data_IF_913750745841
#
_entry.id   IF_913750745841
#
_cell.length_a   1.000
_cell.length_b   1.000
_cell.length_c   1.000
_cell.angle_alpha   90.00
_cell.angle_beta   90.00
_cell.angle_gamma   90.00
#
_symmetry.space_group_name_H-M   'P 1'
#
loop_
_entity.id
_entity.type
_entity.pdbx_description
1 polymer ?
#
# COMPACT_ATOMS: atom_id res chain seq x y z
N UNK A 1 -2.00 -15.03 -6.29
CA UNK A 1 -1.81 -13.59 -5.85
C UNK A 1 -2.61 -12.60 -6.11
N UNK A 2 -3.47 -11.79 -5.42
CA UNK A 2 -4.92 -11.04 -5.45
C UNK A 2 -4.30 -9.75 -6.04
N UNK A 3 -4.41 -8.87 -6.87
CA UNK A 3 -4.09 -7.99 -7.19
C UNK A 3 -5.20 -7.01 -7.35
N UNK A 4 -5.02 -5.83 -7.16
CA UNK A 4 -5.95 -4.94 -7.49
C UNK A 4 -6.69 -4.00 -8.44
N UNK A 5 -5.38 -4.18 -9.56
CA UNK A 5 -5.77 -3.98 -10.77
C UNK A 5 -4.89 -4.91 -11.92
N UNK A 6 -5.90 -6.04 -12.28
CA UNK A 6 -5.25 -7.52 -13.06
C UNK A 6 -4.91 -6.51 -14.43
N UNK A 7 -5.45 -5.45 -15.18
CA UNK A 7 -5.16 -4.86 -15.89
C UNK A 7 -3.85 -3.80 -15.57
N UNK A 8 -3.07 -3.81 -16.46
CA UNK A 8 -1.96 -2.79 -16.19
C UNK A 8 -2.06 -1.55 -16.57
N UNK A 9 -3.00 -1.01 -17.83
CA UNK A 9 -3.55 -0.03 -18.24
C UNK A 9 -4.38 1.29 -17.20
N UNK A 10 -4.65 0.42 -16.11
CA UNK A 10 -5.46 1.17 -14.90
C UNK A 10 -4.75 1.85 -13.71
N UNK A 11 -3.01 1.09 -14.09
CA UNK A 11 -2.09 1.36 -12.61
C UNK A 11 -1.97 2.02 -12.77
N UNK A 12 -2.17 3.61 -12.58
CA UNK A 12 -1.47 4.76 -12.49
C UNK A 12 -0.93 4.62 -11.01
N UNK A 13 0.24 5.00 -10.96
CA UNK A 13 1.48 4.66 -9.79
C UNK A 13 0.91 5.64 -8.50
N UNK A 14 0.67 6.95 -8.93
CA UNK A 14 0.36 8.39 -8.14
C UNK A 14 -0.98 7.87 -7.71
N UNK A 15 -2.01 7.46 -8.39
CA UNK A 15 -3.27 6.63 -7.16
C UNK A 15 -2.91 5.29 -6.36
N UNK A 16 -1.96 4.70 -6.84
CA UNK A 16 -1.63 3.55 -5.68
C UNK A 16 -0.63 4.34 -4.29
N UNK A 17 0.20 5.20 -4.72
CA UNK A 17 0.82 6.08 -3.43
C UNK A 17 -0.43 6.95 -2.61
N UNK A 18 -1.55 7.03 -3.32
CA UNK A 18 -2.77 8.29 -2.63
C UNK A 18 -3.24 7.34 -1.98
N UNK A 19 -3.72 6.16 -2.19
CA UNK A 19 -4.22 4.72 -1.60
C UNK A 19 -3.74 4.35 -0.62
N UNK A 20 -2.50 4.15 -0.91
CA UNK A 20 -1.15 3.65 0.00
C UNK A 20 -1.18 4.69 1.31
N UNK A 21 -1.06 5.71 1.29
CA UNK A 21 -0.98 6.65 1.90
C UNK A 21 -2.20 6.72 2.81
N UNK A 22 -3.36 6.84 2.32
CA UNK A 22 -5.00 6.51 2.88
C UNK A 22 -5.19 5.16 3.53
N UNK A 23 -5.18 3.53 3.16
CA UNK A 23 -4.83 2.78 3.86
C UNK A 23 -3.81 3.17 5.50
N UNK A 24 -2.85 3.75 5.32
CA UNK A 24 -1.57 3.92 6.26
C UNK A 24 -2.16 4.88 7.42
N UNK A 25 -3.04 5.48 7.04
CA UNK A 25 -3.77 6.26 8.03
C UNK A 25 -4.89 5.66 8.82
N UNK A 26 -5.64 4.54 8.09
CA UNK A 26 -6.67 3.73 8.24
C UNK A 26 -6.27 3.08 9.38
N UNK A 27 -5.22 2.09 9.00
CA UNK A 27 -4.26 0.93 10.02
C UNK A 27 -3.91 1.70 11.47
N UNK A 28 -3.39 3.01 10.84
CA UNK A 28 -2.64 3.54 12.24
C UNK A 28 -3.65 3.71 13.15
N UNK A 29 -4.59 4.03 12.79
CA UNK A 29 -5.41 4.58 13.37
C UNK A 29 -6.01 2.70 14.61
N UNK A 30 -5.71 1.80 14.56
CA UNK A 30 -6.13 0.69 15.04
C UNK A 30 -5.02 -0.15 15.43
N UNK A 31 -3.56 0.20 14.85
CA UNK A 31 -2.86 -0.38 15.36
C UNK A 31 -1.44 0.60 15.29
N UNK A 32 -0.63 1.38 16.50
CA UNK A 32 0.47 1.94 16.51
C UNK A 32 1.15 1.30 15.75
N UNK A 33 1.55 0.62 15.50
CA UNK A 33 3.03 0.47 14.69
C UNK A 33 2.88 0.37 13.25
N UNK A 34 4.06 0.51 12.81
CA UNK A 34 3.38 0.62 11.01
C UNK A 34 4.11 -0.64 10.76
N UNK A 35 2.73 -1.33 9.98
CA UNK A 35 2.59 -2.49 9.05
C UNK A 35 2.74 -2.50 7.77
N UNK A 36 3.01 -0.94 7.40
CA UNK A 36 3.48 -0.72 5.76
C UNK A 36 4.36 -0.15 5.56
N UNK A 37 5.26 -0.86 4.98
CA UNK A 37 7.13 -0.84 4.30
C UNK A 37 6.83 -0.09 2.62
N UNK A 38 7.66 1.12 2.48
CA UNK A 38 7.28 1.35 0.99
C UNK A 38 9.10 0.99 0.78
N UNK A 39 9.14 -0.22 0.46
CA UNK A 39 10.46 -0.66 -0.88
C UNK A 39 10.44 -0.18 -2.23
N UNK A 40 11.42 0.84 -1.88
CA UNK A 40 11.47 1.89 -3.31
C UNK A 40 11.92 1.16 -4.27
N UNK A 41 11.47 1.24 -5.66
CA UNK A 41 11.73 0.41 -7.15
C UNK A 41 10.86 -0.91 -6.79
N UNK A 42 10.34 -1.09 -5.76
CA UNK A 42 9.73 -2.78 -5.84
C UNK A 42 8.03 -2.21 -5.20
N UNK A 43 7.83 -1.44 -4.13
CA UNK A 43 6.31 -1.63 -3.94
C UNK A 43 6.12 -1.39 -1.91
N UNK A 44 4.93 -2.26 -2.30
CA UNK A 44 4.79 -1.78 -0.59
C UNK A 44 4.79 -3.30 -0.04
N UNK A 45 5.19 -3.32 0.97
CA UNK A 45 5.49 -4.78 2.25
C UNK A 45 4.19 -4.53 3.44
N UNK A 46 3.95 -5.61 3.36
CA UNK A 46 2.67 -5.65 5.04
C UNK A 46 3.06 -6.71 5.38
N UNK A 47 3.62 -6.26 6.99
CA UNK A 47 4.31 -7.38 7.78
C UNK A 47 3.67 -6.72 8.77
N UNK A 48 2.91 -7.91 9.84
CA UNK A 48 2.82 -7.97 11.07
C UNK A 48 3.40 -8.47 12.04
N UNK A 49 4.47 -7.74 12.88
CA UNK A 49 5.04 -8.14 13.66
C UNK A 49 4.53 -8.57 14.89
#
# INVERSE_FOLDING_TARGET
MLQLYPDAELRESHTIDVLMGRLRKKIQAQYPQEVITTVRGQGYLFELR
#
